data_IF_978066872431
#
_entry.id   IF_978066872431
#
_cell.length_a   1.000
_cell.length_b   1.000
_cell.length_c   1.000
_cell.angle_alpha   90.00
_cell.angle_beta   90.00
_cell.angle_gamma   90.00
#
_symmetry.space_group_name_H-M   'P 1'
#
loop_
_entity.id
_entity.type
_entity.pdbx_description
1 polymer ?
#
# COMPACT_ATOMS: atom_id res chain seq x y z
N UNK A 1 11.29 13.38 8.90
CA UNK A 1 11.75 13.57 7.49
C UNK A 1 12.24 12.51 7.03
N UNK A 2 12.99 11.97 7.82
CA UNK A 2 13.94 10.53 6.68
C UNK A 2 12.53 9.30 6.28
N UNK A 3 12.38 9.40 7.57
CA UNK A 3 11.29 7.93 7.80
C UNK A 3 10.63 7.86 6.39
N UNK A 4 9.96 8.66 5.39
CA UNK A 4 8.90 8.20 4.61
C UNK A 4 9.42 8.34 3.15
N UNK A 5 10.85 8.70 3.15
CA UNK A 5 12.07 7.88 1.70
C UNK A 5 12.08 6.99 2.44
N UNK A 6 13.11 6.64 3.44
CA UNK A 6 13.62 5.06 3.50
C UNK A 6 12.17 3.96 3.14
N UNK A 7 10.82 4.69 3.48
CA UNK A 7 9.63 3.54 3.29
C UNK A 7 9.23 3.77 1.48
N UNK A 8 9.51 4.87 0.78
CA UNK A 8 9.34 5.04 -0.64
C UNK A 8 10.58 4.12 -1.41
N UNK A 9 11.56 4.37 -0.92
CA UNK A 9 12.90 3.55 -1.41
C UNK A 9 13.06 2.15 -1.29
N UNK A 10 12.30 1.19 -0.18
CA UNK A 10 12.33 0.12 0.40
C UNK A 10 11.06 -0.26 -0.59
N UNK A 11 9.91 0.69 -1.71
CA UNK A 11 9.14 -0.28 -2.23
C UNK A 11 9.38 0.30 -3.46
N UNK A 12 10.14 1.26 -3.80
CA UNK A 12 11.01 1.20 -5.65
C UNK A 12 11.90 -0.13 -5.42
N UNK A 13 13.02 -0.45 -4.50
CA UNK A 13 13.39 -1.20 -4.77
C UNK A 13 14.07 -2.93 -4.39
N UNK A 14 12.96 -2.64 -3.14
CA UNK A 14 12.69 -3.88 -2.26
C UNK A 14 14.25 -4.26 -1.05
N UNK A 15 14.50 -3.41 -1.12
CA UNK A 15 16.06 -3.15 -0.31
C UNK A 15 15.67 -2.47 0.84
N UNK A 16 15.90 -2.66 2.34
CA UNK A 16 15.97 -4.62 2.61
C UNK A 16 15.31 -4.78 2.99
N UNK A 17 15.14 -5.79 1.93
CA UNK A 17 14.11 -7.12 2.23
C UNK A 17 13.28 -7.27 3.01
N UNK A 18 12.10 -6.77 3.36
CA UNK A 18 11.29 -6.45 4.32
C UNK A 18 10.28 -7.69 4.51
N UNK A 19 9.44 -8.93 4.66
CA UNK A 19 8.26 -9.10 5.10
C UNK A 19 7.30 -8.61 5.95
N UNK A 20 6.16 -8.82 5.71
CA UNK A 20 5.04 -8.48 6.35
C UNK A 20 5.09 -8.29 7.78
N UNK A 21 4.76 -7.17 8.53
CA UNK A 21 4.86 -7.00 9.80
C UNK A 21 4.49 -8.60 10.64
N UNK A 22 4.95 -9.04 11.47
CA UNK A 22 4.49 -10.36 12.26
C UNK A 22 3.54 -9.87 13.20
N UNK A 23 2.24 -10.24 13.44
CA UNK A 23 1.00 -9.81 13.78
C UNK A 23 0.23 -8.95 13.04
N UNK A 24 0.09 -9.12 11.52
CA UNK A 24 -0.41 -7.92 11.10
C UNK A 24 -2.07 -8.12 11.00
N UNK A 25 -2.83 -6.95 11.18
CA UNK A 25 -4.18 -7.88 11.10
C UNK A 25 -4.66 -8.42 9.52
N UNK A 26 -4.01 -8.18 8.75
CA UNK A 26 -3.96 -8.47 7.24
C UNK A 26 -3.13 -9.45 7.12
N UNK A 27 -2.91 -10.80 7.56
CA UNK A 27 -2.46 -12.12 6.94
C UNK A 27 -2.41 -12.27 5.34
N UNK A 28 -1.75 -12.65 5.14
CA UNK A 28 -1.08 -13.42 3.63
C UNK A 28 -0.40 -12.81 2.39
N UNK A 29 0.27 -11.36 2.76
CA UNK A 29 1.33 -10.07 2.25
C UNK A 29 2.27 -10.96 2.81
N UNK A 30 3.14 -10.83 1.70
CA UNK A 30 4.69 -10.68 1.40
C UNK A 30 5.52 -9.59 1.60
N UNK A 31 5.07 -8.46 1.62
CA UNK A 31 5.70 -7.20 1.66
C UNK A 31 4.60 -6.56 2.80
N UNK A 32 5.29 -5.54 3.12
CA UNK A 32 4.80 -4.00 3.60
C UNK A 32 3.97 -3.39 2.98
N UNK A 33 3.15 -2.73 3.54
CA UNK A 33 1.64 -2.11 2.83
C UNK A 33 2.22 -1.18 1.85
N UNK A 34 1.79 -1.06 0.27
CA UNK A 34 1.97 -0.46 -0.75
C UNK A 34 1.51 1.07 -0.67
N UNK A 35 1.00 1.19 -0.21
CA UNK A 35 0.04 2.61 0.10
C UNK A 35 -0.61 2.76 1.59
N UNK A 36 -0.49 4.01 1.80
CA UNK A 36 -1.94 4.31 3.19
C UNK A 36 -3.43 4.27 2.31
N UNK A 37 -4.59 4.22 3.06
CA UNK A 37 -5.52 4.45 2.78
C UNK A 37 -6.02 5.79 2.50
N UNK A 38 -6.77 6.19 1.27
CA UNK A 38 -7.65 7.30 1.33
C UNK A 38 -8.30 7.72 2.91
N UNK A 39 -8.71 9.11 2.69
CA UNK A 39 -8.81 9.82 4.73
C UNK A 39 -10.12 8.96 4.34
N UNK A 40 -11.39 9.11 5.35
CA UNK A 40 -12.74 8.56 5.77
C UNK A 40 -13.13 9.67 5.26
N UNK A 41 -12.93 10.74 5.36
CA UNK A 41 -13.69 12.26 5.13
C UNK A 41 -13.87 12.05 3.37
N UNK A 42 -12.69 11.80 2.37
CA UNK A 42 -12.71 11.48 1.31
C UNK A 42 -13.98 10.70 0.82
N UNK A 43 -14.08 9.65 1.81
CA UNK A 43 -15.10 8.57 1.34
C UNK A 43 -16.49 8.97 1.71
N UNK A 44 -16.51 9.55 2.21
CA UNK A 44 -17.94 9.95 3.24
C UNK A 44 -18.76 11.38 2.27
N UNK A 45 -18.03 12.07 1.78
CA UNK A 45 -17.70 13.70 1.24
C UNK A 45 -18.06 13.07 -0.86
N UNK A 46 -17.05 12.32 -1.04
CA UNK A 46 -16.41 12.25 -2.40
C UNK A 46 -16.77 10.32 -2.78
N UNK A 47 -17.30 9.95 -2.22
CA UNK A 47 -17.24 8.53 -2.45
C UNK A 47 -17.50 7.53 -3.89
N UNK A 48 -17.95 7.98 -4.96
CA UNK A 48 -18.03 8.00 -6.51
C UNK A 48 -16.59 7.69 -6.68
N UNK A 49 -16.06 9.23 -6.30
CA UNK A 49 -14.53 8.72 -7.29
C UNK A 49 -13.61 7.89 -6.70
N UNK A 50 -13.77 8.27 -5.32
CA UNK A 50 -12.81 7.03 -4.54
C UNK A 50 -13.13 5.75 -4.60
N UNK A 51 -14.27 5.06 -4.50
CA UNK A 51 -14.91 3.80 -5.07
C UNK A 51 -14.28 3.54 -6.21
N UNK A 52 -14.13 3.95 -7.22
CA UNK A 52 -13.41 4.34 -8.58
C UNK A 52 -11.88 4.20 -8.65
N UNK A 53 -11.34 5.17 -7.27
CA UNK A 53 -10.03 4.69 -7.08
C UNK A 53 -9.38 3.78 -6.41
N UNK A 54 -10.56 3.10 -5.92
CA UNK A 54 -10.40 2.21 -4.93
C UNK A 54 -10.29 0.78 -5.74
N UNK A 55 -10.84 0.61 -6.91
CA UNK A 55 -10.73 -0.50 -7.80
C UNK A 55 -9.18 -1.16 -7.51
N UNK A 56 -9.44 -2.71 -7.62
CA UNK A 56 -8.30 -3.35 -7.12
C UNK A 56 -7.09 -3.32 -5.92
N UNK A 57 -7.78 -2.60 -4.67
CA UNK A 57 -7.36 -2.16 -3.50
C UNK A 57 -8.09 -3.22 -2.66
N UNK A 58 -6.75 -4.11 -1.94
CA UNK A 58 -6.95 -5.00 -1.13
C UNK A 58 -6.41 -4.53 -0.13
N UNK A 59 -7.56 -5.01 1.53
CA UNK A 59 -7.07 -4.96 2.63
C UNK A 59 -6.55 -3.23 2.92
N UNK A 60 -7.55 -2.31 2.10
CA UNK A 60 -6.92 -0.77 1.85
C UNK A 60 -5.79 -0.41 1.85
N UNK A 61 -4.32 -1.55 2.16
CA UNK A 61 -3.24 -0.94 1.87
C UNK A 61 -2.30 -1.31 0.80
N UNK A 62 -2.79 -2.88 0.56
CA UNK A 62 -2.70 -3.79 -0.70
C UNK A 62 -3.09 -4.30 -1.93
N UNK A 63 -3.05 -4.86 -2.60
CA UNK A 63 -3.39 -5.36 -4.20
C UNK A 63 -3.26 -4.23 -5.48
N UNK A 64 -3.33 -3.00 -5.04
CA UNK A 64 -2.90 -2.06 -5.69
C UNK A 64 -1.34 -1.48 -5.89
N UNK A 65 -0.30 -1.49 -6.53
CA UNK A 65 0.82 -1.11 -6.27
C UNK A 65 0.45 0.43 -6.90
N UNK A 66 1.45 1.25 -6.05
CA UNK A 66 1.46 2.71 -6.79
C UNK A 66 2.27 2.56 -8.03
N UNK A 67 2.07 3.62 -8.97
CA UNK A 67 2.47 3.36 -10.02
C UNK A 67 3.89 3.90 -10.48
N UNK A 68 5.34 4.18 -9.55
CA UNK A 68 6.14 4.15 -9.65
C UNK A 68 6.92 2.84 -9.01
N UNK A 69 5.92 1.96 -8.36
CA UNK A 69 6.40 0.55 -7.62
C UNK A 69 6.24 -0.76 -8.76
N UNK A 70 7.00 -0.95 -9.23
CA UNK A 70 7.22 -1.51 -10.64
C UNK A 70 7.49 -3.06 -10.10
N UNK A 71 7.66 -3.80 -8.61
CA UNK A 71 7.95 -4.89 -8.30
C UNK A 71 6.65 -6.12 -8.95
N UNK A 72 7.76 -7.66 -8.81
CA UNK A 72 6.69 -8.25 -9.23
C UNK A 72 6.49 -9.37 -8.10
N UNK A 73 5.52 -10.34 -8.61
CA UNK A 73 5.35 -11.18 -7.04
C UNK A 73 5.60 -10.55 -5.78
N UNK A 74 5.00 -9.45 -5.73
CA UNK A 74 4.45 -8.92 -4.36
C UNK A 74 3.24 -8.90 -4.26
N UNK A 75 2.59 -8.99 -2.78
CA UNK A 75 1.51 -8.88 -2.63
C UNK A 75 0.55 -8.61 -1.19
#
# INVERSE_FOLDING_TARGET
FKSHEAWHESRRTDVPLMPAAPGSAFPGHNRPPFRYPYADDEKNLNSVNVEAAMNGVVDHFWGKQLWWDTRTGVN
#
